data_IF_830147334935
#
_entry.id   IF_830147334935
#
_cell.length_a   1.000
_cell.length_b   1.000
_cell.length_c   1.000
_cell.angle_alpha   90.00
_cell.angle_beta   90.00
_cell.angle_gamma   90.00
#
_symmetry.space_group_name_H-M   'P 1'
#
loop_
_entity.id
_entity.type
_entity.pdbx_description
1 polymer ?
#
# COMPACT_ATOMS: atom_id res chain seq x y z
N UNK A 1 1.94 -30.24 2.31
CA UNK A 1 2.46 -28.86 3.17
C UNK A 1 2.82 -27.59 1.97
N UNK A 2 2.75 -27.93 0.03
CA UNK A 2 2.41 -26.52 -0.15
C UNK A 2 0.95 -26.62 0.04
N UNK A 3 0.01 -26.71 0.05
CA UNK A 3 -1.17 -25.87 -0.02
C UNK A 3 -1.59 -26.17 1.14
N UNK A 4 -1.36 -25.60 2.02
CA UNK A 4 -1.56 -24.98 3.51
C UNK A 4 -0.78 -23.88 3.49
N UNK A 5 0.46 -23.77 2.71
CA UNK A 5 1.01 -22.19 2.72
C UNK A 5 0.76 -21.40 1.46
N UNK A 6 -0.31 -22.22 0.29
CA UNK A 6 -0.82 -20.98 -0.03
C UNK A 6 -2.08 -20.50 0.46
N UNK A 7 -3.06 -21.44 0.86
CA UNK A 7 -4.41 -21.37 1.74
C UNK A 7 -3.71 -20.20 2.98
N UNK A 8 -2.88 -20.13 3.93
CA UNK A 8 -2.87 -19.41 4.60
C UNK A 8 -1.98 -17.91 4.20
N UNK A 9 -1.40 -18.12 2.99
CA UNK A 9 -1.45 -16.56 1.91
C UNK A 9 -2.48 -16.38 1.42
N UNK A 10 -3.48 -16.72 1.50
CA UNK A 10 -4.49 -16.47 0.64
C UNK A 10 -5.34 -15.41 2.06
N UNK A 11 -5.14 -16.37 3.05
CA UNK A 11 -5.83 -15.72 4.86
C UNK A 11 -5.05 -14.34 4.78
N UNK A 12 -4.02 -14.26 5.02
CA UNK A 12 -3.05 -13.26 4.93
C UNK A 12 -3.24 -11.74 4.39
N UNK A 13 -3.32 -12.18 3.37
CA UNK A 13 -3.67 -10.99 2.08
C UNK A 13 -5.08 -10.69 2.69
N UNK A 14 -6.04 -11.59 2.50
CA UNK A 14 -7.63 -10.97 3.10
C UNK A 14 -7.39 -10.03 4.26
N UNK A 15 -6.59 -10.29 5.26
CA UNK A 15 -6.50 -9.93 6.45
C UNK A 15 -6.14 -8.58 6.33
N UNK A 16 -5.08 -8.52 5.42
CA UNK A 16 -3.86 -7.75 4.71
C UNK A 16 -5.18 -6.16 4.38
N UNK A 17 -5.90 -6.82 3.21
CA UNK A 17 -6.66 -5.79 2.91
C UNK A 17 -7.81 -5.30 3.51
N UNK A 18 -8.68 -6.03 4.52
CA UNK A 18 -9.39 -5.70 5.48
C UNK A 18 -8.97 -4.74 6.99
N UNK A 19 -7.72 -4.34 7.28
CA UNK A 19 -6.84 -3.90 7.95
C UNK A 19 -6.39 -2.37 6.97
N UNK A 20 -5.97 -2.78 5.86
CA UNK A 20 -5.72 -1.52 4.98
C UNK A 20 -6.55 -0.99 4.62
N UNK A 21 -8.30 -1.02 4.33
CA UNK A 21 -9.06 -0.61 4.48
C UNK A 21 -9.75 0.56 5.41
N UNK A 22 -9.59 -0.52 6.60
CA UNK A 22 -9.45 0.14 8.13
C UNK A 22 -8.92 1.45 8.52
N UNK A 23 -8.02 1.35 7.16
CA UNK A 23 -7.13 2.90 7.67
C UNK A 23 -7.53 3.92 7.13
N UNK A 24 -8.29 4.16 6.32
CA UNK A 24 -8.78 5.12 5.76
C UNK A 24 -9.95 5.90 6.95
N UNK A 25 -10.53 4.81 7.65
CA UNK A 25 -11.71 5.53 8.66
C UNK A 25 -10.89 5.84 9.85
N UNK A 26 -9.86 4.74 9.86
CA UNK A 26 -9.48 5.37 11.73
C UNK A 26 -8.51 6.86 11.36
N UNK A 27 -7.92 6.86 10.11
CA UNK A 27 -7.03 7.71 9.59
C UNK A 27 -7.99 9.59 9.57
N UNK A 28 -9.40 9.25 9.13
CA UNK A 28 -10.02 10.21 9.52
C UNK A 28 -10.59 10.74 10.47
N UNK A 29 -11.06 9.98 11.72
CA UNK A 29 -10.81 9.88 12.71
C UNK A 29 -10.17 10.83 13.84
N UNK A 30 -8.75 10.23 13.63
CA UNK A 30 -7.49 10.89 13.74
C UNK A 30 -7.52 12.14 13.49
N UNK A 31 -7.95 12.51 12.64
CA UNK A 31 -7.69 14.38 11.83
C UNK A 31 -9.14 14.40 12.42
N UNK A 32 -10.03 14.41 12.59
CA UNK A 32 -11.52 14.75 13.20
C UNK A 32 -11.03 14.81 14.83
N UNK A 33 -10.19 14.45 15.46
CA UNK A 33 -9.39 14.61 17.05
C UNK A 33 -8.69 15.53 16.98
N UNK A 34 -8.07 15.71 15.87
CA UNK A 34 -7.00 16.91 15.51
C UNK A 34 -5.49 16.85 15.60
N UNK A 35 -5.56 15.78 14.98
CA UNK A 35 -4.00 15.31 14.56
C UNK A 35 -3.94 15.82 12.88
N UNK A 36 -2.94 16.11 13.03
CA UNK A 36 -2.35 16.75 11.37
C UNK A 36 -1.82 15.55 10.54
N UNK A 37 -2.36 15.13 8.93
CA UNK A 37 -1.61 14.49 8.33
C UNK A 37 -0.25 13.83 8.51
N UNK A 38 0.61 14.84 8.66
CA UNK A 38 1.89 14.46 8.59
C UNK A 38 2.47 13.69 10.18
N UNK A 39 1.27 14.14 11.17
CA UNK A 39 1.71 13.42 12.53
C UNK A 39 1.12 11.82 12.31
N UNK A 40 0.43 11.85 12.05
CA UNK A 40 -0.45 10.33 11.52
C UNK A 40 0.47 9.43 10.81
N UNK A 41 0.73 10.03 9.64
CA UNK A 41 2.11 9.47 9.05
C UNK A 41 2.90 8.81 9.63
N UNK A 42 3.39 9.68 10.18
CA UNK A 42 5.18 9.73 11.38
C UNK A 42 4.76 8.43 12.13
N UNK A 43 3.76 8.57 13.23
CA UNK A 43 3.55 7.91 14.00
C UNK A 43 2.99 5.96 13.51
N UNK A 44 2.29 6.20 12.63
CA UNK A 44 2.25 4.69 11.67
C UNK A 44 3.21 4.45 11.30
N UNK A 45 4.27 5.17 10.89
CA UNK A 45 5.61 4.30 9.65
C UNK A 45 6.61 4.25 11.56
N UNK A 46 6.85 5.29 12.63
CA UNK A 46 7.61 4.58 13.46
C UNK A 46 6.97 3.41 14.30
N UNK A 47 5.65 3.24 14.47
CA UNK A 47 4.97 2.24 14.87
C UNK A 47 5.50 0.96 13.96
N UNK A 48 5.06 0.78 12.97
CA UNK A 48 5.15 -0.25 12.20
C UNK A 48 6.64 -0.66 12.01
N UNK A 49 7.53 0.42 12.08
CA UNK A 49 9.26 0.56 11.73
C UNK A 49 9.55 -0.90 13.08
N UNK A 50 9.05 -0.14 14.59
CA UNK A 50 9.70 -0.46 15.50
C UNK A 50 9.34 -1.95 16.26
N UNK A 51 7.77 -2.19 15.20
CA UNK A 51 6.92 -3.87 15.21
C UNK A 51 8.03 -4.76 14.61
N UNK A 52 8.33 -3.97 13.40
CA UNK A 52 8.87 -4.58 12.09
C UNK A 52 10.51 -5.37 12.87
N UNK A 53 11.54 -4.09 13.66
CA UNK A 53 12.23 -4.69 14.39
C UNK A 53 12.49 -5.40 15.50
N UNK A 54 11.37 -5.69 15.88
CA UNK A 54 11.57 -6.58 17.14
C UNK A 54 11.03 -7.89 16.67
N UNK A 55 10.45 -7.74 15.47
CA UNK A 55 10.38 -9.28 15.12
C UNK A 55 11.61 -10.24 14.44
N UNK A 56 12.08 -9.00 13.48
CA UNK A 56 12.87 -9.00 12.62
C UNK A 56 14.33 -8.40 12.31
N UNK A 57 15.18 -8.28 13.65
CA UNK A 57 16.22 -7.10 13.57
C UNK A 57 17.18 -7.77 12.47
N UNK A 58 16.84 -7.14 11.16
CA UNK A 58 18.04 -7.25 10.60
C UNK A 58 19.21 -5.95 9.80
N UNK A 59 20.24 -6.48 9.68
CA UNK A 59 20.62 -5.44 9.08
C UNK A 59 19.71 -4.03 7.94
N UNK A 60 19.60 -2.73 8.41
CA UNK A 60 18.93 -1.92 7.46
C UNK A 60 19.60 -1.27 6.41
N UNK A 61 20.84 -1.85 5.87
CA UNK A 61 21.68 -1.09 4.78
C UNK A 61 21.71 -1.82 3.89
N UNK A 62 21.56 -1.87 2.56
CA UNK A 62 22.38 -3.07 1.61
C UNK A 62 23.80 -3.06 0.96
N UNK A 63 24.12 -4.33 1.11
CA UNK A 63 25.72 -4.16 0.76
C UNK A 63 26.12 -3.28 -0.94
N UNK A 64 25.52 -2.83 -1.60
CA UNK A 64 25.66 -2.15 -2.80
C UNK A 64 24.91 -0.38 -2.61
N UNK A 65 25.86 0.60 -2.58
CA UNK A 65 25.00 1.53 -2.90
C UNK A 65 24.19 2.17 -3.66
N UNK A 66 24.19 1.27 -4.52
CA UNK A 66 23.21 1.28 -5.95
C UNK A 66 21.74 0.45 -5.46
N UNK A 67 21.91 0.08 -4.90
CA UNK A 67 20.74 -0.62 -4.43
C UNK A 67 20.32 -0.18 -3.04
N UNK A 68 21.31 0.67 -2.16
CA UNK A 68 20.16 1.40 -1.39
C UNK A 68 19.74 2.69 -1.52
N UNK A 69 20.33 3.32 -2.65
CA UNK A 69 19.77 4.45 -2.95
C UNK A 69 18.65 4.16 -3.99
N UNK A 70 18.20 2.86 -4.44
CA UNK A 70 17.28 2.24 -5.25
C UNK A 70 15.71 2.04 -4.01
N UNK A 71 16.67 1.56 -2.79
CA UNK A 71 15.78 1.50 -1.94
C UNK A 71 15.15 2.68 -0.97
N UNK A 72 16.21 3.76 -0.99
CA UNK A 72 15.54 5.34 -0.38
C UNK A 72 14.64 6.09 -1.71
N UNK A 73 14.62 6.20 -2.85
CA UNK A 73 14.10 6.22 -3.58
C UNK A 73 12.79 5.53 -3.72
N UNK A 74 12.60 4.27 -3.36
CA UNK A 74 11.62 3.05 -3.52
C UNK A 74 10.85 3.72 -2.07
N UNK A 75 11.15 4.13 -1.17
CA UNK A 75 10.96 4.86 -0.08
C UNK A 75 10.15 5.77 0.39
N UNK A 76 10.84 6.75 -0.71
CA UNK A 76 10.42 8.30 -0.92
C UNK A 76 9.46 8.16 -1.46
N UNK A 77 9.09 7.43 -3.00
CA UNK A 77 7.89 7.52 -3.71
C UNK A 77 7.29 6.92 -3.23
N UNK A 78 6.95 5.49 -2.88
CA UNK A 78 5.96 4.51 -2.82
C UNK A 78 5.77 4.32 -1.30
N UNK A 79 6.98 5.03 -0.20
CA UNK A 79 5.99 5.19 1.32
C UNK A 79 5.90 6.78 1.12
N UNK A 80 6.95 7.36 1.63
CA UNK A 80 6.14 9.14 2.17
C UNK A 80 5.93 9.57 1.06
N UNK A 81 5.81 9.81 -0.08
CA UNK A 81 4.51 10.61 -0.43
C UNK A 81 3.70 10.20 -0.88
N UNK A 82 3.33 8.49 -1.37
CA UNK A 82 2.50 8.19 -1.38
C UNK A 82 1.22 8.32 0.06
N UNK A 83 1.95 8.00 0.80
CA UNK A 83 0.76 7.96 2.16
C UNK A 83 0.39 9.43 2.68
N UNK A 84 1.48 10.25 2.58
CA UNK A 84 1.59 11.67 2.88
C UNK A 84 0.59 11.96 2.05
N UNK A 85 0.72 12.22 0.39
CA UNK A 85 -0.70 12.51 -0.26
C UNK A 85 -2.60 12.10 0.02
N UNK A 86 -2.14 10.71 0.30
CA UNK A 86 -3.52 9.90 1.10
C UNK A 86 -3.62 10.28 2.27
N UNK A 87 -2.66 10.70 2.94
CA UNK A 87 -3.55 11.35 4.60
C UNK A 87 -3.90 12.87 4.44
N UNK A 88 -3.38 13.38 3.87
CA UNK A 88 -4.21 14.75 3.17
C UNK A 88 -4.85 14.67 2.52
N UNK A 89 -5.23 14.11 1.58
CA UNK A 89 -6.38 13.98 0.53
C UNK A 89 -7.51 13.38 1.50
N UNK A 90 -7.15 12.64 2.43
CA UNK A 90 -8.61 12.23 3.24
C UNK A 90 -8.42 13.45 4.40
N UNK A 91 -7.39 14.18 4.86
CA UNK A 91 -8.19 15.63 4.95
C UNK A 91 -9.05 16.28 4.71
N UNK A 92 -9.39 16.44 3.08
CA UNK A 92 -9.74 17.53 2.49
C UNK A 92 -11.12 17.20 1.63
N UNK A 93 -11.26 16.09 1.83
CA UNK A 93 -12.38 15.04 0.62
C UNK A 93 -12.98 13.81 1.61
N UNK A 94 -13.79 13.27 1.36
CA UNK A 94 -14.78 12.24 1.98
C UNK A 94 -13.78 10.82 1.82
N UNK A 95 -13.30 10.22 2.80
CA UNK A 95 -12.79 8.49 3.19
C UNK A 95 -12.90 7.98 1.29
N UNK A 96 -14.06 7.99 1.15
CA UNK A 96 -15.09 6.84 -0.29
C UNK A 96 -14.25 7.68 -1.29
N UNK A 97 -14.00 8.87 -1.22
CA UNK A 97 -13.47 9.47 -2.53
C UNK A 97 -11.66 9.20 -2.53
N UNK A 98 -11.26 9.09 -1.29
CA UNK A 98 -10.06 8.60 -1.70
C UNK A 98 -10.07 7.13 -1.66
N UNK A 99 -10.16 6.18 -1.22
CA UNK A 99 -10.57 4.98 -1.67
C UNK A 99 -10.63 4.66 -2.74
N UNK A 100 -11.77 5.22 -3.70
CA UNK A 100 -12.19 4.81 -5.05
C UNK A 100 -11.06 5.57 -5.79
N UNK A 101 -10.31 5.91 -5.86
CA UNK A 101 -8.75 6.61 -6.43
C UNK A 101 -8.16 5.77 -6.06
N UNK A 102 -7.82 5.52 -4.64
CA UNK A 102 -6.89 4.49 -4.28
C UNK A 102 -7.50 3.23 -4.83
N UNK A 103 -8.25 2.19 -5.19
CA UNK A 103 -8.72 1.36 -5.86
C UNK A 103 -8.41 1.53 -7.10
N UNK A 104 -7.98 2.33 -7.74
CA UNK A 104 -7.43 2.65 -9.29
C UNK A 104 -6.36 1.92 -9.65
N UNK A 105 -5.24 2.19 -8.47
CA UNK A 105 -4.22 2.40 -8.63
C UNK A 105 -3.15 0.82 -8.94
N UNK A 106 -4.12 -0.51 -8.57
CA UNK A 106 -3.69 -1.85 -9.04
C UNK A 106 -4.12 -1.50 -10.73
N UNK A 107 -5.06 -0.98 -11.29
CA UNK A 107 -5.39 -1.23 -12.98
C UNK A 107 -4.19 -0.39 -13.65
N UNK A 108 -3.95 0.98 -13.04
CA UNK A 108 -2.68 1.56 -13.67
C UNK A 108 -1.09 0.94 -13.32
N UNK A 109 -1.09 0.37 -12.46
CA UNK A 109 -0.01 -0.64 -11.98
C UNK A 109 0.25 -1.59 -12.92
N UNK A 110 -0.93 -2.18 -13.40
CA UNK A 110 -0.66 -3.53 -14.34
C UNK A 110 -0.52 -2.82 -16.20
N UNK A 111 -1.40 -1.98 -16.18
CA UNK A 111 -1.04 -0.92 -17.31
C UNK A 111 0.50 -0.85 -17.64
N UNK A 112 1.17 0.12 -16.97
CA UNK A 112 2.39 0.31 -16.66
C UNK A 112 2.97 -0.71 -17.00
N UNK A 113 3.18 -2.39 -16.26
CA UNK A 113 3.81 -3.31 -16.17
C UNK A 113 3.51 -4.03 -17.63
N UNK A 114 2.67 -4.26 -17.96
CA UNK A 114 2.33 -4.91 -19.60
C UNK A 114 2.91 -3.41 -20.37
N UNK A 115 3.57 -2.21 -19.92
CA UNK A 115 3.95 -1.68 -21.28
C UNK A 115 5.14 -1.38 -21.26
N UNK A 116 5.93 -1.34 -19.70
CA UNK A 116 7.13 -1.05 -19.58
C UNK A 116 8.37 -2.47 -18.75
N UNK A 117 7.41 -3.50 -18.66
CA UNK A 117 7.97 -4.90 -18.34
C UNK A 117 7.93 -5.91 -19.33
N UNK A 118 9.03 -6.12 -20.12
CA UNK A 118 8.97 -7.13 -21.00
C UNK A 118 8.37 -8.70 -20.65
N UNK A 119 8.52 -8.88 -19.23
CA UNK A 119 8.27 -10.27 -19.17
C UNK A 119 6.78 -10.54 -18.80
N UNK A 120 6.11 -9.45 -18.58
CA UNK A 120 4.11 -9.21 -18.16
C UNK A 120 3.62 -9.63 -19.45
N UNK A 121 2.86 -10.65 -19.20
CA UNK A 121 1.95 -10.84 -20.59
C UNK A 121 0.87 -10.02 -20.31
N UNK A 122 0.20 -9.26 -21.34
CA UNK A 122 -1.22 -9.33 -21.04
C UNK A 122 -2.10 -10.41 -20.65
N UNK A 123 -2.56 -10.70 -19.71
CA UNK A 123 -3.51 -11.76 -19.33
C UNK A 123 -4.99 -11.48 -19.22
N UNK A 124 -6.06 -11.78 -19.97
CA UNK A 124 -7.33 -11.45 -20.03
C UNK A 124 -8.26 -11.38 -18.13
N UNK A 125 -7.48 -12.77 -17.85
CA UNK A 125 -7.84 -13.20 -16.30
C UNK A 125 -7.37 -11.63 -15.48
N UNK A 126 -6.41 -11.14 -15.23
CA UNK A 126 -5.44 -10.07 -15.06
C UNK A 126 -6.38 -8.20 -14.83
N UNK A 127 -6.83 -8.52 -16.25
CA UNK A 127 -7.69 -7.07 -16.87
C UNK A 127 -8.98 -7.57 -15.98
N UNK A 128 -9.72 -8.45 -16.19
CA UNK A 128 -11.06 -8.32 -15.65
C UNK A 128 -10.68 -8.77 -14.08
N UNK A 129 -9.99 -9.03 -13.55
CA UNK A 129 -9.79 -8.88 -12.10
C UNK A 129 -9.91 -7.75 -11.62
N UNK A 130 -9.27 -6.81 -12.41
CA UNK A 130 -8.97 -5.59 -11.81
C UNK A 130 -10.53 -4.56 -12.39
N UNK A 131 -10.57 -4.62 -13.62
CA UNK A 131 -12.32 -4.04 -13.46
C UNK A 131 -13.37 -4.64 -12.71
N UNK A 132 -13.32 -5.62 -12.17
CA UNK A 132 -14.37 -6.52 -11.21
C UNK A 132 -13.98 -5.71 -10.06
N UNK A 133 -12.57 -5.70 -9.69
CA UNK A 133 -12.04 -5.02 -7.85
C UNK A 133 -12.43 -3.35 -8.38
N UNK A 134 -12.55 -3.07 -9.04
CA UNK A 134 -13.15 -1.32 -9.61
C UNK A 134 -14.79 -1.51 -9.50
N UNK A 135 -14.92 -2.16 -9.71
CA UNK A 135 -16.80 -1.88 -9.98
C UNK A 135 -17.17 -2.21 -8.60
N UNK A 136 -16.38 -3.29 -7.82
CA UNK A 136 -17.08 -3.78 -6.02
C UNK A 136 -16.42 -2.46 -5.25
N UNK A 137 -16.04 -1.59 -5.74
CA UNK A 137 -15.95 -0.42 -5.06
C UNK A 137 -16.83 0.91 -5.25
N UNK A 138 -16.95 1.09 -6.45
CA UNK A 138 -18.25 2.06 -6.85
C UNK A 138 -19.35 1.63 -5.92
#
# INVERSE_FOLDING_TARGET
MKENKKILGHVVGIITVLCWGGTFINTKYLIMGGLAPHEIFLLRFLIGYLCIWTISPRRLFCDNWKDEALMVLIGMTGGSLFFQAENMAVALTYTTNVSFIGSTAPLITTCLAIAFVKSVKADFRLILGSLIALAGVG
#
